data_IF_403070165672
#
_entry.id   IF_403070165672
#
_cell.length_a   1.000
_cell.length_b   1.000
_cell.length_c   1.000
_cell.angle_alpha   90.00
_cell.angle_beta   90.00
_cell.angle_gamma   90.00
#
_symmetry.space_group_name_H-M   'P 1'
#
loop_
_entity.id
_entity.type
_entity.pdbx_description
1 polymer ?
#
# COMPACT_ATOMS: atom_id res chain seq x y z
N UNK A 1 -4.79 12.25 -10.60
CA UNK A 1 -5.02 11.54 -9.77
C UNK A 1 -3.93 10.00 -10.00
N UNK A 2 -2.74 9.66 -9.15
CA UNK A 2 -1.80 8.63 -9.39
C UNK A 2 -2.35 7.55 -8.36
N UNK A 3 -1.50 6.04 -8.45
CA UNK A 3 -1.77 4.82 -7.65
C UNK A 3 -0.68 4.22 -7.84
N UNK A 4 -0.21 4.39 -6.10
CA UNK A 4 1.20 3.68 -6.31
C UNK A 4 1.21 2.24 -5.28
N UNK A 5 1.35 1.33 -5.78
CA UNK A 5 1.77 0.03 -4.52
C UNK A 5 3.14 0.03 -4.58
N UNK A 6 2.88 -0.10 -2.88
CA UNK A 6 4.38 0.00 -2.50
C UNK A 6 4.75 -1.18 -1.88
N UNK A 7 6.21 -1.50 -1.46
CA UNK A 7 6.35 -2.51 0.03
C UNK A 7 6.78 -1.50 0.93
N UNK A 8 6.69 -2.13 2.35
CA UNK A 8 6.87 -1.38 3.65
C UNK A 8 8.36 -1.42 3.29
N UNK A 9 9.03 -1.03 2.66
CA UNK A 9 10.40 -0.73 2.70
C UNK A 9 11.26 0.15 3.58
N UNK A 10 11.05 -0.42 5.07
CA UNK A 10 11.67 0.80 6.29
C UNK A 10 10.78 2.28 5.48
N UNK A 11 11.89 3.07 5.93
CA UNK A 11 11.42 4.61 5.98
C UNK A 11 10.78 5.21 4.28
N UNK A 12 11.59 4.13 3.36
CA UNK A 12 11.71 4.76 2.06
C UNK A 12 10.32 5.31 1.87
N UNK A 13 9.26 4.44 1.99
CA UNK A 13 7.62 5.00 2.24
C UNK A 13 7.36 5.96 2.56
N UNK A 14 7.44 6.41 3.44
CA UNK A 14 7.23 7.72 4.42
C UNK A 14 8.14 9.01 4.01
N UNK A 15 9.22 8.76 3.62
CA UNK A 15 9.63 9.79 2.92
C UNK A 15 9.21 9.99 1.21
N UNK A 16 8.92 9.20 0.51
CA UNK A 16 7.64 9.23 -0.58
C UNK A 16 6.51 10.10 -0.29
N UNK A 17 5.62 9.68 0.69
CA UNK A 17 4.05 10.22 1.51
C UNK A 17 5.02 11.84 1.98
N UNK A 18 5.94 11.86 2.37
CA UNK A 18 6.47 13.55 3.14
C UNK A 18 6.97 14.03 1.68
N UNK A 19 7.42 14.23 0.72
CA UNK A 19 8.09 14.34 -0.80
C UNK A 19 6.65 14.83 -1.50
N UNK A 20 5.43 13.87 -1.53
CA UNK A 20 4.67 13.95 -2.43
C UNK A 20 3.60 15.28 -1.18
N UNK A 21 3.40 14.87 -0.05
CA UNK A 21 2.78 16.18 0.87
C UNK A 21 3.13 17.73 0.64
N UNK A 22 4.65 17.91 0.51
CA UNK A 22 5.47 19.09 -0.13
C UNK A 22 4.91 19.43 -1.25
N UNK A 23 4.95 18.21 -2.49
CA UNK A 23 4.51 18.72 -3.37
C UNK A 23 2.99 19.43 -3.53
N UNK A 24 2.22 19.29 -2.76
CA UNK A 24 0.83 19.59 -2.78
C UNK A 24 0.09 18.32 -2.88
N UNK A 25 0.41 16.93 -2.95
CA UNK A 25 -0.21 15.98 -3.45
C UNK A 25 -1.07 15.42 -2.11
N UNK A 26 -2.27 15.43 -1.70
CA UNK A 26 -3.01 14.81 -1.06
C UNK A 26 -2.48 12.72 -0.91
N UNK A 27 -1.86 12.17 0.14
CA UNK A 27 -1.79 10.55 -0.03
C UNK A 27 -2.71 10.30 0.90
N UNK A 28 -3.40 9.26 0.57
CA UNK A 28 -4.07 8.01 1.12
C UNK A 28 -3.73 6.56 1.47
N UNK A 29 -3.17 5.91 2.01
CA UNK A 29 -2.70 4.63 2.34
C UNK A 29 -4.22 3.83 2.68
N UNK A 30 -4.17 2.69 1.29
CA UNK A 30 -5.25 1.80 2.11
C UNK A 30 -4.76 0.49 2.34
N UNK A 31 -4.31 0.30 3.05
CA UNK A 31 -4.09 -1.70 3.28
C UNK A 31 -5.29 -2.25 3.13
N UNK A 32 -5.33 -3.96 2.70
CA UNK A 32 -5.95 -4.55 2.09
C UNK A 32 -7.01 -3.55 1.32
N UNK A 33 -6.47 -2.97 -0.02
CA UNK A 33 -6.88 -1.92 -1.18
C UNK A 33 -8.43 -3.13 -1.62
N UNK A 34 -8.10 -4.58 -1.63
CA UNK A 34 -9.17 -5.10 -2.24
C UNK A 34 -9.37 -6.50 -1.64
N UNK A 35 -10.58 -7.50 -1.03
CA UNK A 35 -10.27 -8.61 -0.70
C UNK A 35 -9.55 -9.72 -1.52
N UNK A 36 -10.21 -9.17 -2.61
CA UNK A 36 -9.93 -11.06 -4.11
C UNK A 36 -8.54 -10.68 -4.13
N UNK A 37 -8.09 -9.42 -3.82
CA UNK A 37 -6.56 -9.25 -4.62
C UNK A 37 -5.75 -9.63 -3.06
N UNK A 38 -6.39 -9.12 -2.31
CA UNK A 38 -5.24 -9.35 -1.03
C UNK A 38 -5.45 -10.80 -0.86
N UNK A 39 -6.55 -11.90 -1.16
CA UNK A 39 -6.03 -13.43 -1.10
C UNK A 39 -5.42 -13.92 -1.78
N UNK A 40 -4.90 -13.79 -2.92
CA UNK A 40 -4.21 -13.68 -3.92
C UNK A 40 -3.06 -13.29 -3.99
N UNK A 41 -2.56 -12.30 -2.74
CA UNK A 41 -1.55 -11.30 -2.61
C UNK A 41 -1.13 -12.65 -1.35
N UNK A 42 -2.01 -12.92 -0.44
CA UNK A 42 -1.61 -13.80 0.68
C UNK A 42 -0.55 -15.35 0.06
N UNK A 43 -1.68 -15.79 -0.53
CA UNK A 43 -1.34 -16.82 -1.65
C UNK A 43 0.06 -17.07 -1.82
N UNK A 44 0.39 -15.97 -2.64
CA UNK A 44 1.58 -15.79 -3.47
C UNK A 44 2.41 -15.59 -2.50
N UNK A 45 2.19 -15.21 -1.86
CA UNK A 45 3.47 -14.54 -0.01
C UNK A 45 3.72 -15.73 0.01
N UNK A 46 2.85 -16.67 0.43
CA UNK A 46 3.01 -17.72 1.29
C UNK A 46 3.92 -19.29 0.46
N UNK A 47 3.19 -19.14 -0.62
CA UNK A 47 3.78 -19.59 -1.65
C UNK A 47 5.67 -19.33 -1.84
N UNK A 48 6.33 -18.52 -1.85
CA UNK A 48 7.37 -17.83 -1.45
C UNK A 48 7.98 -18.02 -0.73
N UNK A 49 7.36 -18.21 0.71
CA UNK A 49 7.93 -18.37 2.07
C UNK A 49 8.45 -20.01 2.09
N UNK A 50 7.44 -20.73 1.42
CA UNK A 50 7.97 -22.26 0.85
C UNK A 50 9.18 -22.58 0.00
N UNK A 51 9.64 -21.34 -0.41
CA UNK A 51 10.77 -21.67 -1.75
C UNK A 51 11.79 -20.71 -1.59
N UNK A 52 11.52 -19.57 -0.79
CA UNK A 52 12.68 -18.73 -0.51
C UNK A 52 13.02 -18.29 0.91
N UNK A 53 14.33 -19.71 1.38
CA UNK A 53 14.57 -18.97 2.45
C UNK A 53 14.87 -18.25 3.50
N UNK A 54 15.28 -16.92 2.49
CA UNK A 54 15.67 -15.37 2.87
C UNK A 54 14.03 -14.83 3.29
N UNK A 55 13.92 -14.95 5.04
CA UNK A 55 12.62 -13.86 4.94
C UNK A 55 12.63 -12.22 4.45
N UNK A 56 13.72 -11.48 4.56
CA UNK A 56 13.87 -10.36 3.88
C UNK A 56 13.21 -10.20 2.36
N UNK A 57 13.82 -11.10 1.68
CA UNK A 57 13.32 -10.74 0.17
C UNK A 57 11.69 -10.95 0.16
N UNK A 58 11.37 -11.85 0.86
CA UNK A 58 9.62 -11.94 0.94
C UNK A 58 8.89 -10.63 1.30
N UNK A 59 9.32 -10.11 2.82
CA UNK A 59 8.78 -8.83 3.27
C UNK A 59 8.90 -7.68 2.43
N UNK A 60 10.07 -7.60 1.87
CA UNK A 60 10.46 -6.16 1.37
C UNK A 60 10.07 -6.33 -0.08
N UNK A 61 9.85 -7.34 -0.98
CA UNK A 61 9.19 -7.12 -2.28
C UNK A 61 7.73 -7.10 -2.62
N UNK A 62 6.87 -7.59 -1.04
CA UNK A 62 5.82 -7.99 -1.79
C UNK A 62 4.69 -6.18 -1.25
N UNK A 63 4.47 -5.66 -1.86
CA UNK A 63 3.16 -4.58 -1.90
C UNK A 63 2.17 -4.52 -0.74
N UNK A 64 2.55 -4.29 0.28
CA UNK A 64 1.33 -4.26 1.28
C UNK A 64 0.06 -3.20 1.58
N UNK A 65 0.79 -1.91 0.88
CA UNK A 65 0.03 -0.84 0.54
C UNK A 65 -0.07 -0.19 -0.60
N UNK A 66 -1.53 0.51 -0.92
CA UNK A 66 -2.08 1.14 -2.42
C UNK A 66 -2.16 2.47 -1.86
N UNK A 67 -1.50 3.07 -2.16
CA UNK A 67 -1.46 4.63 -2.00
C UNK A 67 -2.57 5.26 -3.59
N UNK A 68 -3.36 6.33 -2.83
CA UNK A 68 -4.15 7.11 -4.02
C UNK A 68 -3.55 8.35 -3.49
N UNK A 69 -2.55 8.87 -4.60
CA UNK A 69 -2.84 10.14 -4.52
C UNK A 69 -3.34 11.18 -5.48
N UNK A 70 -3.69 12.37 -5.35
CA UNK A 70 -4.37 13.23 -5.96
C UNK A 70 -4.13 15.01 -5.28
N UNK A 71 -4.50 16.11 -6.12
CA UNK A 71 -4.08 17.52 -6.26
C UNK A 71 -5.51 17.66 -4.61
N UNK A 72 -4.63 18.68 -4.32
CA UNK A 72 -5.52 19.19 -2.57
C UNK A 72 -6.65 19.83 -3.56
N UNK A 73 -7.95 19.26 -3.19
CA UNK A 73 -9.52 19.21 -3.87
C UNK A 73 -10.27 18.35 -4.51
N UNK A 74 -9.03 17.18 -4.95
CA UNK A 74 -9.76 16.04 -4.95
C UNK A 74 -10.49 15.26 -4.10
N UNK A 75 -11.42 15.17 -3.67
CA UNK A 75 -12.22 14.71 -2.52
C UNK A 75 -11.48 13.33 -2.26
N UNK A 76 -10.15 12.86 -1.88
CA UNK A 76 -10.07 11.51 -1.57
C UNK A 76 -10.61 10.82 -0.37
N UNK A 77 -11.71 10.09 -0.86
CA UNK A 77 -13.07 9.69 -0.33
C UNK A 77 -11.95 8.20 0.61
N UNK A 78 -11.23 8.17 1.23
CA UNK A 78 -10.72 7.14 2.08
C UNK A 78 -12.16 6.32 2.24
N UNK A 79 -12.22 5.01 1.28
CA UNK A 79 -13.67 4.37 1.61
C UNK A 79 -13.36 3.74 2.78
N UNK A 80 -14.27 4.53 4.04
CA UNK A 80 -15.20 4.44 5.44
C UNK A 80 -15.50 2.96 5.03
N UNK A 81 -15.03 2.10 5.61
CA UNK A 81 -15.59 0.62 6.13
C UNK A 81 -17.02 0.82 6.76
N UNK A 82 -17.92 0.04 6.01
CA UNK A 82 -18.95 0.31 6.21
C UNK A 82 -19.79 -0.82 7.12
N UNK A 83 -19.18 -0.36 8.74
CA UNK A 83 -19.79 -1.10 9.69
C UNK A 83 -19.16 -0.78 11.21
N UNK A 84 -18.66 0.82 11.34
CA UNK A 84 -18.64 1.15 12.68
C UNK A 84 -19.89 2.15 12.94
N UNK A 85 -20.50 1.81 13.76
CA UNK A 85 -22.51 2.59 14.34
C UNK A 85 -21.41 3.04 15.79
#
# INVERSE_FOLDING_TARGET
>A
MALVFAPGRGETLTLFCRLAQQAGLCVCQHQQYDAQVWDVHLKVRDQRKLTESNPAIIENHFPQSLFKMGETGERIIAARPAGLR
#
